data_IF_197593243010
#
_entry.id   IF_197593243010
#
_cell.length_a   1.000
_cell.length_b   1.000
_cell.length_c   1.000
_cell.angle_alpha   90.00
_cell.angle_beta   90.00
_cell.angle_gamma   90.00
#
_symmetry.space_group_name_H-M   'P 1'
#
loop_
_entity.id
_entity.type
_entity.pdbx_description
1 polymer ?
#
# COMPACT_ATOMS: atom_id res chain seq x y z
N UNK A 1 -14.17 -21.89 -3.30
CA UNK A 1 -13.86 -20.16 -3.83
C UNK A 1 -13.26 -19.51 -2.73
N UNK A 2 -13.34 -19.19 -1.40
CA UNK A 2 -12.83 -17.98 -0.65
C UNK A 2 -11.56 -18.54 -0.01
N UNK A 3 -10.99 -19.41 -0.12
CA UNK A 3 -9.71 -20.10 0.40
C UNK A 3 -9.22 -20.07 -0.72
N UNK A 4 -9.34 -20.43 -1.79
CA UNK A 4 -8.83 -19.91 -3.13
C UNK A 4 -7.81 -18.57 -3.04
N UNK A 5 -9.03 -17.48 -3.51
CA UNK A 5 -8.63 -16.30 -3.34
C UNK A 5 -7.27 -15.91 -1.93
N UNK A 6 -7.38 -16.40 -1.21
CA UNK A 6 -5.91 -15.93 -0.26
C UNK A 6 -5.04 -16.74 -0.58
N UNK A 7 -5.09 -18.37 -1.13
CA UNK A 7 -4.19 -18.70 -1.15
C UNK A 7 -3.25 -17.96 -2.75
N UNK A 8 -4.22 -17.45 -3.46
CA UNK A 8 -3.70 -17.00 -4.71
C UNK A 8 -3.12 -15.88 -4.71
N UNK A 9 -2.95 -14.78 -3.73
CA UNK A 9 -2.08 -13.60 -3.17
C UNK A 9 -0.79 -14.23 -2.38
N UNK A 10 -1.10 -15.33 -2.03
CA UNK A 10 -0.09 -16.08 -1.17
C UNK A 10 0.80 -16.49 -1.73
N UNK A 11 0.32 -17.33 -2.58
CA UNK A 11 1.21 -18.28 -3.54
C UNK A 11 1.64 -17.68 -5.00
N UNK A 12 1.55 -16.68 -5.58
CA UNK A 12 1.95 -15.69 -6.66
C UNK A 12 2.57 -14.79 -6.38
N UNK A 13 2.26 -13.84 -5.27
CA UNK A 13 3.57 -12.24 -5.60
C UNK A 13 4.13 -12.28 -4.10
N UNK A 14 3.23 -11.83 -2.83
CA UNK A 14 3.95 -11.51 -2.18
C UNK A 14 4.53 -12.27 -0.65
N UNK A 15 6.16 -12.31 -0.74
CA UNK A 15 6.56 -13.35 -0.11
C UNK A 15 6.99 -13.04 1.24
N UNK A 16 7.15 -13.60 2.16
CA UNK A 16 7.86 -13.19 3.86
C UNK A 16 6.46 -12.15 4.60
N UNK A 17 5.51 -11.99 3.91
CA UNK A 17 4.89 -10.94 4.78
C UNK A 17 2.85 -11.82 4.85
N UNK A 18 2.95 -13.20 5.47
CA UNK A 18 2.16 -14.15 5.48
C UNK A 18 1.03 -13.09 6.82
N UNK A 19 1.38 -12.51 7.75
CA UNK A 19 0.48 -11.92 8.84
C UNK A 19 0.07 -10.47 8.07
N UNK A 20 0.68 -9.43 7.01
CA UNK A 20 -0.24 -8.97 6.42
C UNK A 20 -1.21 -9.41 5.78
N UNK A 21 -1.08 -10.02 5.02
CA UNK A 21 -1.75 -10.72 4.35
C UNK A 21 -2.60 -11.28 4.86
N UNK A 22 -2.49 -12.02 6.20
CA UNK A 22 -3.60 -12.90 6.83
C UNK A 22 -4.91 -11.51 7.30
N UNK A 23 -4.23 -10.41 8.01
CA UNK A 23 -4.83 -9.31 8.13
C UNK A 23 -5.77 -8.65 7.62
N UNK A 24 -4.93 -7.91 6.18
CA UNK A 24 -5.98 -7.71 5.11
C UNK A 24 -7.54 -8.60 5.06
N UNK A 25 -6.87 -9.70 4.89
CA UNK A 25 -7.87 -10.82 4.33
C UNK A 25 -9.13 -10.56 5.36
N UNK A 26 -9.00 -10.77 6.61
CA UNK A 26 -9.46 -10.68 7.70
C UNK A 26 -10.33 -9.25 7.61
N UNK A 27 -9.86 -8.25 7.62
CA UNK A 27 -10.40 -6.98 7.37
C UNK A 27 -11.57 -6.90 6.54
N UNK A 28 -11.41 -6.92 5.86
CA UNK A 28 -12.25 -7.29 4.14
C UNK A 28 -13.26 -8.35 4.16
N UNK A 29 -13.30 -9.18 4.62
CA UNK A 29 -13.87 -9.91 4.93
C UNK A 29 -15.19 -9.39 6.03
N UNK A 30 -14.54 -8.83 7.11
CA UNK A 30 -15.35 -8.11 8.36
C UNK A 30 -16.11 -7.19 7.57
N UNK A 31 -15.31 -5.96 6.75
CA UNK A 31 -16.27 -5.12 6.25
C UNK A 31 -17.23 -5.85 5.46
N UNK A 32 -16.86 -6.55 4.38
CA UNK A 32 -18.20 -7.15 3.51
C UNK A 32 -19.29 -8.16 4.66
N UNK A 33 -19.48 -8.45 5.60
CA UNK A 33 -20.58 -8.90 6.14
C UNK A 33 -21.41 -8.39 6.82
N UNK A 34 -21.60 -6.78 6.56
CA UNK A 34 -22.62 -6.17 6.26
C UNK A 34 -22.90 -5.23 7.69
N UNK A 35 -22.16 -5.61 8.53
CA UNK A 35 -22.22 -4.80 10.22
C UNK A 35 -21.59 -3.45 9.65
N UNK A 36 -21.02 -3.29 8.97
CA UNK A 36 -20.53 -1.62 8.36
C UNK A 36 -21.45 -0.86 8.01
N UNK A 37 -21.76 0.76 7.62
CA UNK A 37 -22.32 1.59 7.03
C UNK A 37 -22.32 1.38 5.60
N UNK A 38 -22.47 1.17 4.52
CA UNK A 38 -22.53 0.97 3.42
C UNK A 38 -21.58 2.32 2.79
N UNK A 39 -21.77 3.56 3.28
CA UNK A 39 -21.16 4.66 2.86
C UNK A 39 -19.46 4.77 2.54
N UNK A 40 -18.66 3.86 3.39
CA UNK A 40 -17.50 3.91 3.85
C UNK A 40 -16.94 3.07 3.19
N UNK A 41 -15.63 3.54 2.40
CA UNK A 41 -14.47 2.68 1.67
C UNK A 41 -14.70 1.01 1.63
N UNK A 42 -14.69 -0.39 1.40
CA UNK A 42 -14.71 -1.33 1.43
C UNK A 42 -13.26 -1.71 2.94
N UNK A 43 -12.50 -1.02 2.24
CA UNK A 43 -11.77 -0.73 3.78
C UNK A 43 -10.37 0.05 3.82
N UNK A 44 -9.90 0.05 4.66
CA UNK A 44 -9.00 1.74 4.65
C UNK A 44 -7.98 0.98 5.59
N UNK A 45 -6.58 0.93 4.69
CA UNK A 45 -5.01 0.20 5.70
C UNK A 45 -4.16 1.24 5.57
N UNK A 46 -3.09 0.91 6.62
CA UNK A 46 -2.04 1.69 6.71
C UNK A 46 -0.72 0.74 6.60
N UNK A 47 -0.02 0.64 5.65
CA UNK A 47 1.12 -0.32 5.33
C UNK A 47 2.42 0.44 5.98
N UNK A 48 2.85 0.04 7.12
CA UNK A 48 4.42 0.44 7.67
C UNK A 48 5.24 -0.53 7.69
N UNK A 49 6.33 -0.43 7.52
CA UNK A 49 7.50 -0.61 7.15
C UNK A 49 8.71 -0.27 6.08
N UNK A 50 9.82 -0.72 5.70
CA UNK A 50 11.09 -0.16 4.87
C UNK A 50 10.25 -0.48 3.58
N UNK A 51 11.43 0.26 2.53
CA UNK A 51 11.42 0.25 1.01
C UNK A 51 11.46 -1.36 0.78
N UNK A 52 10.43 -1.88 -0.40
CA UNK A 52 11.42 -2.99 -1.23
C UNK A 52 10.77 -4.38 -0.63
N UNK A 53 9.84 -3.58 0.22
CA UNK A 53 9.43 -5.65 1.39
C UNK A 53 7.90 -5.71 0.96
N UNK A 54 7.80 -5.12 -0.28
CA UNK A 54 6.67 -6.40 -0.88
C UNK A 54 5.40 -4.98 -0.98
N UNK A 55 4.92 -3.84 -0.03
CA UNK A 55 4.06 -3.01 0.21
C UNK A 55 3.20 -2.69 -1.27
N UNK A 56 4.04 -2.24 -2.38
CA UNK A 56 3.28 -2.18 -3.59
C UNK A 56 2.95 -3.42 -4.25
N UNK A 57 3.38 -4.22 -4.42
CA UNK A 57 3.49 -5.42 -4.92
C UNK A 57 1.68 -6.10 -4.09
N UNK A 58 1.61 -6.11 -2.85
CA UNK A 58 0.52 -6.62 -2.24
C UNK A 58 -0.30 -5.49 -2.61
N UNK A 59 -0.41 -4.34 -2.57
CA UNK A 59 -1.66 -3.50 -3.45
C UNK A 59 -2.38 -3.96 -4.64
N UNK A 60 -0.87 -4.25 -5.94
CA UNK A 60 -1.62 -4.56 -7.43
C UNK A 60 -2.30 -6.07 -7.01
N UNK A 61 -1.29 -7.29 -5.96
CA UNK A 61 -2.14 -8.29 -5.67
C UNK A 61 -3.69 -8.12 -5.33
N UNK A 62 -4.00 -6.89 -4.58
CA UNK A 62 -5.19 -6.55 -4.12
C UNK A 62 -6.20 -6.59 -5.11
N UNK A 63 -5.89 -5.71 -5.80
CA UNK A 63 -6.87 -5.20 -6.44
C UNK A 63 -7.10 -6.35 -8.25
N UNK A 64 -6.07 -7.54 -8.75
CA UNK A 64 -6.32 -8.31 -8.95
C UNK A 64 -7.13 -9.45 -8.33
N UNK A 65 -7.18 -9.48 -7.47
CA UNK A 65 -7.99 -10.63 -6.65
C UNK A 65 -9.38 -10.17 -6.38
N UNK A 66 -9.47 -8.73 -6.27
CA UNK A 66 -11.00 -8.25 -5.38
C UNK A 66 -11.17 -7.71 -7.00
N UNK A 67 -10.85 -7.28 -7.44
CA UNK A 67 -11.51 -6.66 -8.85
C UNK A 67 -11.10 -7.49 -10.32
N UNK A 68 -10.70 -8.21 -10.00
CA UNK A 68 -10.21 -9.28 -11.61
C UNK A 68 -9.25 -8.48 -12.95
N UNK A 69 -8.86 -7.71 -12.07
CA UNK A 69 -7.67 -6.52 -13.02
C UNK A 69 -6.93 -5.40 -12.41
N UNK A 70 -5.42 -6.20 -12.33
CA UNK A 70 -4.12 -5.26 -11.94
C UNK A 70 -4.32 -3.71 -12.45
N UNK A 71 -5.04 -3.58 -13.52
CA UNK A 71 -5.47 -1.70 -13.70
C UNK A 71 -6.25 -1.25 -12.70
N UNK A 72 -6.89 -2.06 -12.12
CA UNK A 72 -7.53 -1.46 -10.77
C UNK A 72 -6.74 -0.68 -10.28
N UNK A 73 -5.64 -0.65 -9.82
CA UNK A 73 -4.81 -0.15 -8.96
C UNK A 73 -4.79 1.42 -9.44
N UNK A 74 -5.06 2.29 -8.78
CA UNK A 74 -4.62 3.40 -8.85
C UNK A 74 -3.90 4.07 -7.91
N UNK A 75 -2.57 4.25 -8.44
CA UNK A 75 -1.48 4.79 -7.39
C UNK A 75 -1.20 6.31 -7.12
N UNK A 76 -1.07 7.03 -6.34
CA UNK A 76 -0.90 8.38 -6.21
C UNK A 76 0.72 8.35 -5.45
N UNK A 77 1.50 8.98 -5.93
CA UNK A 77 3.04 9.17 -5.05
C UNK A 77 2.71 10.73 -4.40
N UNK A 78 2.79 10.32 -2.62
CA UNK A 78 2.67 11.80 -2.10
C UNK A 78 3.98 12.46 -2.38
N UNK A 79 5.23 12.17 -2.70
CA UNK A 79 6.71 13.13 -2.96
C UNK A 79 5.94 14.33 -3.95
N UNK A 80 4.55 13.95 -5.10
CA UNK A 80 3.79 14.89 -5.77
C UNK A 80 3.22 15.63 -5.05
N UNK A 81 2.86 15.71 -3.79
CA UNK A 81 1.85 16.78 -3.26
C UNK A 81 2.50 17.05 -1.46
N UNK A 82 3.57 18.06 -1.87
CA UNK A 82 4.49 18.42 -0.67
C UNK A 82 3.72 19.75 -0.46
N UNK A 83 3.52 20.31 -1.41
CA UNK A 83 3.05 21.68 -1.45
C UNK A 83 1.79 22.15 -0.99
N UNK A 84 1.73 23.33 -0.85
CA UNK A 84 0.76 23.66 -0.14
C UNK A 84 -0.56 23.61 -1.15
N UNK A 85 -0.67 23.61 -2.35
CA UNK A 85 -1.80 23.46 -3.09
C UNK A 85 -2.04 22.20 -3.78
N UNK A 86 -1.46 21.05 -3.35
CA UNK A 86 -1.44 19.67 -3.39
C UNK A 86 -2.97 18.98 -3.33
N UNK A 87 -3.64 19.82 -1.97
CA UNK A 87 -5.02 19.26 -2.02
C UNK A 87 -5.97 19.43 -3.24
N UNK A 88 -5.66 20.88 -4.06
CA UNK A 88 -5.99 21.46 -5.07
C UNK A 88 -5.98 20.30 -6.49
N UNK A 89 -5.31 19.97 -6.31
CA UNK A 89 -4.52 18.73 -7.80
C UNK A 89 -5.37 17.66 -7.28
N UNK A 90 -5.77 16.83 -5.98
CA UNK A 90 -6.73 15.95 -5.79
C UNK A 90 -8.08 16.04 -5.81
N UNK A 91 -8.38 16.96 -5.33
CA UNK A 91 -10.34 17.22 -5.55
C UNK A 91 -10.95 18.48 -6.48
N UNK A 92 -9.70 19.11 -7.09
CA UNK A 92 -9.71 20.13 -8.17
C UNK A 92 -9.66 21.72 -7.50
N UNK A 93 -9.36 22.50 -8.48
CA UNK A 93 -9.14 23.66 -8.11
C UNK A 93 -10.53 24.52 -7.74
N UNK A 94 -10.38 25.55 -6.93
CA UNK A 94 -11.72 26.14 -6.99
C UNK A 94 -12.22 27.67 -7.95
N UNK A 95 -13.22 27.58 -8.49
CA UNK A 95 -13.35 28.47 -9.27
C UNK A 95 -12.67 29.96 -9.72
N UNK A 96 -12.24 29.63 -10.46
CA UNK A 96 -11.13 31.42 -11.17
C UNK A 96 -9.71 30.92 -11.01
N UNK A 97 -9.01 29.69 -10.33
CA UNK A 97 -7.64 29.18 -10.19
C UNK A 97 -7.55 28.68 -11.20
N UNK A 98 -6.48 28.67 -11.86
CA UNK A 98 -5.82 27.82 -13.00
C UNK A 98 -5.85 26.23 -12.29
N UNK A 99 -6.09 25.23 -13.47
CA UNK A 99 -6.60 24.30 -13.31
C UNK A 99 -7.98 23.41 -13.04
N UNK A 100 -8.94 24.56 -12.43
CA UNK A 100 -10.28 24.80 -12.55
C UNK A 100 -10.86 23.52 -13.44
N UNK A 101 -10.93 23.57 -14.41
CA UNK A 101 -11.56 22.94 -15.95
C UNK A 101 -11.31 21.54 -16.09
N UNK A 102 -9.87 21.23 -15.43
CA UNK A 102 -9.15 19.85 -15.33
C UNK A 102 -10.32 18.93 -14.36
N UNK A 103 -10.29 19.49 -13.37
CA UNK A 103 -10.94 18.54 -12.37
C UNK A 103 -9.61 18.03 -11.15
N UNK A 104 -10.16 17.75 -10.11
CA UNK A 104 -9.22 16.92 -9.18
C UNK A 104 -8.72 15.48 -9.89
N UNK A 105 -7.51 15.52 -9.63
CA UNK A 105 -6.83 14.13 -10.19
C UNK A 105 -7.51 12.33 -9.40
N UNK A 106 -7.66 12.25 -8.63
CA UNK A 106 -8.41 11.73 -7.34
C UNK A 106 -9.94 11.46 -7.61
N UNK A 107 -10.22 12.70 -7.50
CA UNK A 107 -12.03 12.65 -8.00
C UNK A 107 -12.28 11.83 -9.73
N UNK A 108 -11.26 12.18 -10.43
CA UNK A 108 -11.88 12.06 -11.64
C UNK A 108 -11.25 10.69 -12.03
N UNK A 109 -10.39 10.26 -11.31
CA UNK A 109 -9.47 8.68 -11.32
C UNK A 109 -10.75 7.65 -10.79
N UNK A 110 -11.55 8.00 -9.99
CA UNK A 110 -12.32 7.41 -8.79
C UNK A 110 -13.63 7.66 -9.88
N UNK A 111 -14.41 8.53 -10.27
CA UNK A 111 -14.95 8.42 -11.35
C UNK A 111 -15.32 7.89 -12.57
N UNK A 112 -14.40 7.57 -13.06
CA UNK A 112 -13.79 7.06 -14.36
C UNK A 112 -13.81 5.11 -13.45
N UNK A 113 -13.06 5.01 -12.67
CA UNK A 113 -12.69 3.61 -12.32
C UNK A 113 -13.57 3.30 -10.23
N UNK A 114 -14.56 3.24 -10.55
CA UNK A 114 -15.48 3.29 -9.21
C UNK A 114 -15.12 2.02 -8.26
N UNK A 115 -14.65 1.35 -9.01
CA UNK A 115 -14.00 -0.31 -8.35
C UNK A 115 -12.62 -0.24 -8.44
N UNK A 116 -12.12 0.39 -7.69
CA UNK A 116 -10.52 0.32 -8.05
C UNK A 116 -9.72 0.03 -6.15
N UNK A 117 -8.48 0.19 -6.28
CA UNK A 117 -7.46 -0.18 -5.23
C UNK A 117 -6.72 1.22 -5.45
N UNK A 118 -7.03 2.75 -4.33
CA UNK A 118 -5.96 3.57 -4.44
C UNK A 118 -5.17 3.38 -3.24
N UNK A 119 -3.58 3.31 -3.82
CA UNK A 119 -2.63 3.92 -3.40
C UNK A 119 -2.29 4.47 -2.86
N UNK A 120 -2.27 5.44 -1.93
CA UNK A 120 -1.08 6.97 -1.74
C UNK A 120 0.03 5.84 -1.27
N UNK A 121 0.88 6.06 -2.02
CA UNK A 121 2.35 5.98 -1.73
C UNK A 121 2.92 7.07 -0.63
N UNK A 122 3.79 6.69 0.25
CA UNK A 122 5.29 7.84 1.08
C UNK A 122 3.77 8.44 1.64
N UNK A 123 3.09 8.09 2.52
CA UNK A 123 1.80 9.57 2.84
C UNK A 123 2.65 10.24 3.85
N UNK A 124 4.33 10.06 4.59
CA UNK A 124 4.60 10.76 5.42
C UNK A 124 5.15 12.53 4.52
N UNK A 125 5.38 12.08 3.66
CA UNK A 125 5.65 13.17 2.29
C UNK A 125 4.74 14.45 2.12
N UNK A 126 3.34 13.76 2.04
CA UNK A 126 2.21 14.74 1.96
C UNK A 126 2.23 15.67 2.43
N UNK A 127 1.70 17.09 2.02
CA UNK A 127 0.89 17.91 2.86
C UNK A 127 -0.10 17.94 3.56
N UNK A 128 0.28 18.89 4.71
CA UNK A 128 -1.10 18.13 5.94
C UNK A 128 -2.40 18.53 5.18
N UNK A 129 -2.32 19.06 4.69
CA UNK A 129 -4.14 19.58 4.11
C UNK A 129 -4.54 17.92 3.02
N UNK A 130 -3.41 17.80 2.94
CA UNK A 130 -4.08 15.90 2.06
C UNK A 130 -5.05 15.25 3.11
N UNK A 131 -4.37 15.18 4.25
CA UNK A 131 -4.85 14.16 5.26
C UNK A 131 -6.42 14.64 5.72
N UNK A 132 -6.97 15.98 5.24
CA UNK A 132 -8.37 16.92 5.52
C UNK A 132 -9.59 16.02 4.22
N UNK A 133 -8.42 15.70 3.16
CA UNK A 133 -9.27 15.32 2.25
C UNK A 133 -9.63 13.78 2.22
N UNK A 134 -8.21 13.02 2.61
CA UNK A 134 -8.66 11.82 3.13
C UNK A 134 -9.26 11.31 3.86
N UNK A 135 -9.85 12.35 4.82
CA UNK A 135 -10.67 12.31 6.33
C UNK A 135 -11.75 12.27 5.42
N UNK A 136 -12.41 13.16 4.71
CA UNK A 136 -13.50 13.14 4.68
C UNK A 136 -13.96 12.59 3.44
N UNK A 137 -12.79 11.44 2.91
CA UNK A 137 -13.30 10.01 2.19
C UNK A 137 -13.12 8.68 2.88
N UNK A 138 -12.66 8.98 4.01
CA UNK A 138 -12.75 7.72 5.07
C UNK A 138 -14.17 7.65 6.18
N UNK A 139 -14.46 8.91 6.33
CA UNK A 139 -15.68 9.39 6.80
C UNK A 139 -16.89 8.66 6.42
N UNK A 140 -17.15 9.81 5.72
CA UNK A 140 -18.13 9.89 4.71
C UNK A 140 -17.91 9.22 3.11
N UNK A 141 -17.01 8.37 2.93
CA UNK A 141 -16.66 7.56 1.54
C UNK A 141 -17.06 8.61 0.55
N UNK A 142 -17.39 9.90 0.76
CA UNK A 142 -17.93 10.71 -0.33
C UNK A 142 -16.86 12.02 -0.47
N UNK A 143 -16.25 11.83 -1.76
CA UNK A 143 -15.26 13.57 -2.10
C UNK A 143 -16.65 14.60 -3.03
N UNK A 144 -16.29 16.00 -2.79
CA UNK A 144 -17.32 16.73 -3.73
C UNK A 144 -16.09 17.81 -4.39
N UNK A 145 -15.78 17.17 -5.62
CA UNK A 145 -14.98 18.21 -6.49
C UNK A 145 -15.72 19.26 -6.96
N UNK A 146 -14.25 20.38 -7.60
CA UNK A 146 -14.59 21.60 -7.10
C UNK A 146 -15.43 21.81 -8.16
N UNK A 147 -16.45 21.03 -9.33
CA UNK A 147 -17.19 21.41 -9.73
C UNK A 147 -18.84 21.02 -9.18
N UNK A 148 -18.87 20.82 -7.94
CA UNK A 148 -19.85 20.36 -7.10
C UNK A 148 -19.95 18.70 -7.26
N UNK A 149 -19.88 18.11 -7.75
CA UNK A 149 -20.10 16.54 -8.38
C UNK A 149 -19.70 15.78 -6.67
N UNK A 150 -20.58 14.92 -6.02
CA UNK A 150 -19.83 14.16 -5.19
C UNK A 150 -19.69 12.83 -5.93
N UNK A 151 -18.55 12.55 -5.65
CA UNK A 151 -17.94 11.32 -6.25
C UNK A 151 -18.09 10.15 -4.63
N UNK A 152 -18.40 9.10 -5.20
CA UNK A 152 -18.53 8.20 -4.54
C UNK A 152 -17.23 6.97 -4.21
N UNK A 153 -16.46 6.91 -3.03
CA UNK A 153 -15.44 5.55 -2.68
C UNK A 153 -15.83 4.64 -2.58
N UNK A 154 -17.68 4.47 -1.69
CA UNK A 154 -17.51 2.98 -1.20
C UNK A 154 -17.50 1.80 -2.02
N UNK A 155 -17.05 1.93 -3.01
CA UNK A 155 -16.69 0.30 -3.80
C UNK A 155 -14.93 0.61 -3.68
N UNK A 156 -14.27 1.12 -3.24
CA UNK A 156 -13.03 1.86 -3.21
C UNK A 156 -12.10 0.66 -2.05
N UNK A 157 -10.88 0.42 -2.06
CA UNK A 157 -10.00 0.32 -1.31
C UNK A 157 -8.84 1.49 -0.86
N UNK A 158 -8.76 1.43 0.00
CA UNK A 158 -7.56 2.66 0.49
C UNK A 158 -6.56 1.98 1.15
N UNK A 159 -4.99 2.17 0.39
CA UNK A 159 -4.19 1.73 0.69
C UNK A 159 -2.91 3.42 0.99
N UNK A 160 -2.58 3.47 2.19
CA UNK A 160 -1.76 4.52 2.82
C UNK A 160 -0.01 3.54 2.86
N UNK A 161 0.44 3.88 2.22
CA UNK A 161 2.03 3.55 2.80
C UNK A 161 2.94 4.34 3.48
N UNK A 162 3.75 3.97 4.04
CA UNK A 162 4.74 4.75 4.66
C UNK A 162 6.08 3.95 5.63
N UNK A 163 7.28 5.20 5.15
CA UNK A 163 8.10 4.63 6.07
C UNK A 163 8.46 4.98 7.35
N UNK A 164 7.87 5.66 7.76
CA UNK A 164 8.16 5.88 8.82
C UNK A 164 8.25 4.56 10.53
N UNK A 165 9.06 4.93 10.80
CA UNK A 165 10.05 3.97 11.93
C UNK A 165 11.01 2.82 11.09
N UNK A 166 10.91 2.65 10.00
CA UNK A 166 11.87 2.10 9.55
C UNK A 166 13.12 2.23 9.71
N UNK A 167 13.75 4.08 9.41
CA UNK A 167 14.68 4.83 9.41
C UNK A 167 15.26 4.88 11.01
N UNK A 168 14.46 4.62 12.26
CA UNK A 168 15.31 4.48 13.56
C UNK A 168 15.74 2.80 13.83
N UNK A 169 15.28 2.12 13.10
CA UNK A 169 15.86 0.81 12.97
C UNK A 169 17.38 0.72 12.30
N UNK A 170 17.82 1.53 11.52
CA UNK A 170 19.71 1.53 10.80
C UNK A 170 20.14 2.00 11.56
N UNK A 171 20.03 3.25 12.74
CA UNK A 171 20.62 3.87 13.51
C UNK A 171 21.03 2.74 15.20
N UNK A 172 19.75 2.18 15.38
CA UNK A 172 19.93 0.88 16.58
C UNK A 172 21.32 -0.25 16.05
N UNK A 173 21.20 -0.60 15.22
CA UNK A 173 22.49 -1.79 14.65
C UNK A 173 23.77 -1.49 14.83
N UNK A 174 23.81 -0.73 15.21
CA UNK A 174 25.27 0.24 16.12
C UNK A 174 25.86 -0.19 16.93
N UNK A 175 24.92 -0.50 18.41
CA UNK A 175 24.94 -0.55 19.24
C UNK A 175 24.74 -2.07 19.93
N UNK A 176 25.87 -2.64 20.10
CA UNK A 176 26.38 -3.91 20.94
C UNK A 176 25.45 -5.19 20.78
N UNK A 177 26.20 -6.37 20.59
CA UNK A 177 25.79 -7.37 21.43
C UNK A 177 24.72 -8.41 21.40
N UNK A 178 24.69 -9.87 20.81
CA UNK A 178 24.06 -11.20 20.98
C UNK A 178 22.79 -10.93 20.45
N UNK A 179 22.50 -12.39 19.96
CA UNK A 179 21.77 -13.14 19.38
C UNK A 179 20.28 -12.60 20.44
N UNK A 180 19.88 -11.21 20.55
CA UNK A 180 18.03 -11.50 21.13
C UNK A 180 17.29 -12.30 20.33
N UNK A 181 16.45 -13.00 20.52
CA UNK A 181 14.78 -13.06 20.34
C UNK A 181 14.66 -12.49 19.29
N UNK A 182 14.65 -12.94 17.99
CA UNK A 182 14.02 -12.13 16.54
C UNK A 182 12.77 -12.07 16.93
N UNK A 183 11.93 -12.78 17.72
CA UNK A 183 10.36 -12.41 18.11
C UNK A 183 10.56 -11.11 19.13
N UNK A 184 11.05 -11.10 20.03
CA UNK A 184 11.38 -9.59 20.81
C UNK A 184 11.61 -8.32 20.18
N UNK A 185 12.60 -8.68 19.44
CA UNK A 185 13.02 -7.89 18.51
C UNK A 185 12.06 -7.34 17.44
N UNK A 186 11.04 -8.04 17.16
CA UNK A 186 9.64 -7.48 16.11
C UNK A 186 8.71 -6.81 16.59
N UNK A 187 8.05 -7.57 17.99
CA UNK A 187 7.17 -6.51 18.63
C UNK A 187 7.63 -5.39 19.42
N UNK A 188 9.14 -4.96 19.40
CA UNK A 188 9.32 -3.54 19.82
C UNK A 188 9.53 -2.85 18.93
N UNK A 189 9.91 -3.35 17.18
CA UNK A 189 10.26 -2.56 16.21
C UNK A 189 8.22 -1.72 16.01
N UNK A 190 7.74 -2.87 16.33
CA UNK A 190 6.15 -2.94 15.52
C UNK A 190 5.93 -1.64 16.54
N UNK A 191 6.15 -1.91 18.14
CA UNK A 191 5.86 -1.09 19.07
C UNK A 191 6.13 0.91 18.49
N UNK A 192 7.25 0.43 18.27
CA UNK A 192 8.44 1.67 17.72
C UNK A 192 7.44 2.66 16.40
N UNK A 193 7.50 1.71 15.53
CA UNK A 193 6.56 2.09 14.55
C UNK A 193 5.17 2.83 14.57
N UNK A 194 4.09 2.20 15.63
CA UNK A 194 3.27 2.79 16.33
C UNK A 194 3.33 3.92 16.85
N UNK A 195 4.74 4.13 17.11
CA UNK A 195 4.38 5.42 18.35
C UNK A 195 5.19 6.50 17.70
N UNK A 196 5.55 6.54 16.37
CA UNK A 196 6.21 7.16 15.29
C UNK A 196 4.97 7.84 14.52
N UNK A 197 3.77 6.39 14.49
CA UNK A 197 2.78 7.11 13.78
C UNK A 197 1.90 7.74 14.22
N UNK A 198 1.55 7.75 15.79
CA UNK A 198 1.07 8.84 16.55
C UNK A 198 1.47 9.90 16.62
N UNK A 199 2.71 9.99 16.63
CA UNK A 199 3.91 11.73 16.67
C UNK A 199 3.58 12.01 15.49
N UNK A 200 3.12 11.49 14.34
CA UNK A 200 3.21 12.56 12.75
C UNK A 200 2.09 12.36 12.59
N UNK A 201 0.86 11.44 12.89
CA UNK A 201 -0.21 11.69 12.32
C UNK A 201 -1.39 12.38 13.65
N UNK A 202 -2.35 12.85 13.53
CA UNK A 202 -3.57 13.48 14.15
C UNK A 202 -4.26 12.41 14.45
N UNK A 203 -4.70 11.70 15.86
CA UNK A 203 -5.17 10.93 16.57
C UNK A 203 -6.86 10.36 15.55
N UNK A 204 -7.26 11.08 15.50
CA UNK A 204 -8.61 11.46 13.97
C UNK A 204 -8.22 11.01 13.16
N UNK A 205 -7.20 11.15 12.40
CA UNK A 205 -6.96 10.39 11.41
C UNK A 205 -6.44 8.69 11.25
N UNK A 206 -5.66 8.36 12.46
CA UNK A 206 -5.09 7.67 13.09
C UNK A 206 -6.51 6.74 13.04
N UNK A 207 -7.11 6.43 14.07
CA UNK A 207 -8.65 5.96 14.23
C UNK A 207 -9.70 5.69 13.07
N UNK A 208 -9.55 6.37 12.09
CA UNK A 208 -10.64 5.82 10.93
C UNK A 208 -9.43 5.12 9.75
N UNK A 209 -8.40 4.30 10.06
CA UNK A 209 -8.02 3.44 9.74
C UNK A 209 -8.40 2.29 10.04
N UNK A 210 -9.12 1.14 8.92
CA UNK A 210 -9.15 0.10 9.71
C UNK A 210 -8.57 -0.97 10.18
N UNK A 211 -7.31 -1.09 9.40
CA UNK A 211 -6.05 -1.85 10.11
C UNK A 211 -4.39 -1.38 9.81
N UNK A 212 -3.73 -1.19 10.40
CA UNK A 212 -2.43 -1.36 10.59
C UNK A 212 -1.73 -2.12 10.50
N UNK A 213 -0.84 -1.99 9.26
CA UNK A 213 0.05 -3.66 8.73
C UNK A 213 1.29 -3.15 8.75
N UNK A 214 2.15 -4.08 9.36
CA UNK A 214 3.64 -3.94 9.86
C UNK A 214 4.17 -4.61 8.47
N UNK A 215 4.74 -4.42 7.67
CA UNK A 215 5.86 -5.37 7.15
C UNK A 215 7.09 -5.35 7.40
N UNK A 216 7.54 -6.51 7.60
CA UNK A 216 9.19 -7.01 7.94
C UNK A 216 10.17 -7.11 7.04
N UNK A 217 10.98 -6.68 7.66
CA UNK A 217 12.32 -6.66 6.31
C UNK A 217 12.72 -8.83 6.03
N UNK A 218 12.73 -8.47 4.62
CA UNK A 218 12.77 -9.70 4.02
C UNK A 218 14.04 -10.62 4.73
N UNK A 219 13.74 -11.72 4.91
CA UNK A 219 14.84 -12.91 5.27
C UNK A 219 15.82 -12.95 3.64
N UNK A 220 16.94 -13.80 3.91
CA UNK A 220 17.91 -14.27 2.48
C UNK A 220 17.13 -14.83 2.02
N UNK A 221 16.63 -16.10 2.47
CA UNK A 221 15.33 -16.88 1.76
C UNK A 221 14.48 -16.39 0.75
N UNK A 222 13.77 -15.66 1.53
CA UNK A 222 12.37 -14.55 1.25
C UNK A 222 13.39 -14.05 -0.40
N UNK A 223 14.37 -13.22 -0.06
CA UNK A 223 14.91 -12.90 -1.16
C UNK A 223 15.45 -13.20 -1.88
N UNK A 224 15.78 -14.90 -2.72
CA UNK A 224 15.67 -15.71 -3.42
C UNK A 224 14.57 -15.94 -4.10
N UNK A 225 13.53 -16.33 -3.34
CA UNK A 225 12.11 -16.49 -3.52
C UNK A 225 11.41 -15.54 -4.37
N UNK A 226 11.95 -14.28 -3.96
CA UNK A 226 11.45 -13.25 -4.77
C UNK A 226 11.98 -13.09 -6.07
N UNK A 227 13.59 -12.90 -5.89
CA UNK A 227 14.10 -13.33 -7.25
C UNK A 227 13.91 -14.20 -8.16
N UNK A 228 13.61 -15.51 -7.71
CA UNK A 228 12.74 -16.38 -8.55
C UNK A 228 11.34 -16.11 -9.29
N UNK A 229 10.69 -14.87 -8.80
CA UNK A 229 9.41 -14.65 -8.62
C UNK A 229 9.71 -13.44 -9.91
N UNK A 230 10.73 -12.83 -9.60
CA UNK A 230 10.62 -11.94 -10.57
C UNK A 230 11.41 -12.13 -12.13
N UNK A 231 12.48 -13.06 -12.21
CA UNK A 231 12.82 -13.73 -13.36
C UNK A 231 11.89 -14.78 -13.96
N UNK A 232 10.86 -15.12 -13.80
CA UNK A 232 9.67 -15.72 -14.60
C UNK A 232 9.34 -14.99 -15.76
N UNK A 233 8.75 -13.82 -15.82
CA UNK A 233 8.42 -13.34 -16.78
C UNK A 233 9.51 -12.99 -18.17
N UNK A 234 10.86 -12.74 -17.36
CA UNK A 234 11.86 -12.42 -18.38
C UNK A 234 12.43 -13.94 -19.09
N UNK A 235 12.31 -14.92 -18.56
CA UNK A 235 12.37 -16.20 -18.77
C UNK A 235 10.93 -16.71 -20.22
N UNK A 236 10.03 -16.18 -19.31
CA UNK A 236 8.68 -16.53 -20.59
C UNK A 236 9.10 -15.84 -21.80
N UNK A 237 9.25 -14.08 -21.95
CA UNK A 237 9.81 -13.42 -22.72
C UNK A 237 10.60 -14.15 -23.98
N UNK A 238 11.74 -14.19 -23.24
CA UNK A 238 12.98 -15.33 -23.55
C UNK A 238 12.48 -16.39 -24.57
N UNK A 239 11.38 -17.06 -23.83
CA UNK A 239 11.21 -18.58 -24.47
C UNK A 239 10.32 -17.86 -25.95
N UNK A 240 9.85 -16.97 -26.13
CA UNK A 240 9.19 -17.06 -27.15
C UNK A 240 9.50 -16.51 -28.31
N UNK A 241 11.13 -15.64 -27.53
CA UNK A 241 12.01 -15.69 -28.91
C UNK A 241 12.66 -16.87 -28.93
N UNK A 242 12.16 -17.96 -28.53
CA UNK A 242 13.36 -18.96 -29.21
C UNK A 242 14.86 -19.22 -28.11
N UNK A 243 14.71 -18.58 -27.37
CA UNK A 243 15.72 -18.31 -26.19
C UNK A 243 15.79 -19.44 -25.02
N UNK A 244 16.40 -19.93 -24.39
CA UNK A 244 16.18 -20.74 -22.92
C UNK A 244 17.39 -20.06 -22.36
N UNK A 245 16.47 -19.73 -21.11
CA UNK A 245 17.41 -18.85 -19.60
C UNK A 245 17.41 -19.68 -18.94
N UNK A 246 18.34 -20.73 -18.03
CA UNK A 246 18.60 -20.88 -17.27
C UNK A 246 18.94 -20.63 -15.57
N UNK A 247 19.04 -19.80 -14.54
CA UNK A 247 19.55 -19.20 -13.58
C UNK A 247 20.15 -20.12 -12.71
N UNK A 248 21.60 -20.83 -12.31
CA UNK A 248 22.15 -21.10 -11.84
C UNK A 248 21.61 -20.80 -9.52
N UNK A 249 21.87 -21.73 -9.17
CA UNK A 249 21.50 -20.99 -7.57
C UNK A 249 22.35 -20.49 -6.75
N UNK A 250 23.38 -20.26 -7.72
CA UNK A 250 24.28 -19.30 -6.88
C UNK A 250 24.70 -18.11 -7.77
N UNK A 251 23.86 -17.56 -9.35
CA UNK A 251 23.48 -16.32 -9.51
C UNK A 251 21.80 -15.75 -8.76
N UNK A 252 21.36 -16.91 -8.45
CA UNK A 252 20.02 -16.30 -7.89
C UNK A 252 20.65 -15.74 -6.65
N UNK A 253 21.55 -16.32 -5.25
CA UNK A 253 21.83 -16.07 -4.47
C UNK A 253 22.79 -14.55 -4.39
N UNK A 254 23.51 -14.78 -5.63
CA UNK A 254 24.50 -13.15 -6.02
C UNK A 254 22.86 -12.18 -6.29
N UNK A 255 22.02 -12.34 -6.55
CA UNK A 255 21.39 -11.33 -7.27
C UNK A 255 20.33 -11.12 -6.00
N UNK A 256 20.17 -11.94 -5.37
CA UNK A 256 19.32 -11.47 -3.81
C UNK A 256 20.04 -11.13 -2.85
N UNK A 257 21.86 -10.84 -3.25
CA UNK A 257 22.50 -9.80 -1.54
C UNK A 257 22.97 -8.61 -2.61
N UNK A 258 22.78 -8.35 -4.00
CA UNK A 258 22.97 -7.09 -4.13
C UNK A 258 21.84 -6.30 -4.89
N UNK A 259 20.67 -6.93 -4.96
CA UNK A 259 19.12 -6.09 -5.29
C UNK A 259 18.50 -5.88 -3.60
#
# INVERSE_FOLDING_TARGET
>A
YRRQRQMCIRDRRVIGQDQAVSSISRAIRRNQSGIRSNKRPIGSFMFLGPTGVGKTELAKALAEVLFDDESALIRFDMSEYMEKFAASRLNGAPPGYVGYEEGGELTEKVRNKPYSVLLFDEVEKAHPDIFNVLLQVLDDGVLTDSKGRKIDFSNTIIIMTSNLGATALRDDKTVGFGAKDIRFDQANMEKRMFEELKKTYRPEFINRIDEKVVFHSLSSEDMQQVVKVMVKPLIATLAEQGMTLKFQPSALKLLATKG
#
